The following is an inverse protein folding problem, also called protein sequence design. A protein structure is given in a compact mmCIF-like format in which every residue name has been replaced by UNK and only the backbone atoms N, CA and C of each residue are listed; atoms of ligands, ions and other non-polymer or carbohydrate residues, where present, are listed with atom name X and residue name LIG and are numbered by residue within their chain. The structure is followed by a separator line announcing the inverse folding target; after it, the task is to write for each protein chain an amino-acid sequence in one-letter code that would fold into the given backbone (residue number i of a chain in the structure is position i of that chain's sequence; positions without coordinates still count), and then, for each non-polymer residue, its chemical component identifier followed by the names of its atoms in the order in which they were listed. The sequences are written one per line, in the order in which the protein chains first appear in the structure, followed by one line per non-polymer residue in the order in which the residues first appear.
data_IF_725903914007
#
_entry.id   IF_725903914007
#
_cell.length_a   1.000
_cell.length_b   1.000
_cell.length_c   1.000
_cell.angle_alpha   90.00
_cell.angle_beta   90.00
_cell.angle_gamma   90.00
#
_symmetry.space_group_name_H-M   'P 1'
#
loop_
_entity.id
_entity.type
_entity.pdbx_description
1 polymer ?
#
# COMPACT_ATOMS: atom_id res chain seq x y z
N UNK A 1 3.86 20.38 44.91
CA UNK A 1 5.11 20.78 45.83
C UNK A 1 5.83 21.41 45.32
N UNK A 2 5.57 23.23 45.23
CA UNK A 2 6.69 23.99 44.13
C UNK A 2 7.95 23.87 44.73
N UNK A 3 9.02 23.94 44.46
CA UNK A 3 10.62 24.18 44.89
C UNK A 3 10.36 25.47 44.45
N UNK A 4 10.51 26.20 45.32
CA UNK A 4 11.47 27.93 44.87
C UNK A 4 12.81 27.61 44.39
N UNK A 5 12.54 28.59 43.45
CA UNK A 5 14.10 29.23 42.90
C UNK A 5 14.93 30.09 43.89
N UNK A 6 16.04 29.79 44.32
CA UNK A 6 16.90 30.04 45.11
C UNK A 6 17.70 31.63 44.13
N UNK A 7 17.87 32.63 44.63
CA UNK A 7 18.54 33.86 44.13
C UNK A 7 20.29 33.56 44.56
N UNK A 8 20.46 33.64 42.91
CA UNK A 8 21.98 33.60 42.91
C UNK A 8 22.28 32.22 42.25
N UNK A 9 21.49 31.21 41.97
CA UNK A 9 22.19 30.07 41.50
C UNK A 9 22.53 30.70 39.71
N UNK A 10 23.99 30.36 38.95
CA UNK A 10 23.65 30.97 37.49
C UNK A 10 22.96 29.86 36.70
N UNK A 11 21.81 30.68 35.76
CA UNK A 11 21.30 30.16 34.96
C UNK A 11 22.20 28.95 33.90
N UNK A 12 21.48 27.94 33.72
CA UNK A 12 21.77 26.41 33.10
C UNK A 12 22.25 27.27 31.62
N UNK A 13 23.57 27.65 31.35
CA UNK A 13 23.65 28.12 29.73
C UNK A 13 23.56 26.97 28.46
N UNK A 14 22.59 26.90 28.05
CA UNK A 14 22.53 26.61 26.83
C UNK A 14 23.88 26.50 25.90
N UNK A 15 24.51 25.32 25.67
CA UNK A 15 25.73 25.03 25.17
C UNK A 15 25.37 25.03 23.60
N UNK A 16 25.65 25.89 22.91
CA UNK A 16 25.05 25.70 21.63
C UNK A 16 25.53 24.29 20.87
N UNK A 17 24.79 23.47 20.86
CA UNK A 17 24.54 22.08 20.14
C UNK A 17 25.70 22.14 18.74
N UNK A 18 26.75 21.48 18.47
CA UNK A 18 26.85 21.13 17.31
C UNK A 18 26.50 21.57 16.43
N UNK A 19 26.65 22.80 15.26
CA UNK A 19 25.58 23.15 14.46
C UNK A 19 25.24 21.71 13.45
N UNK A 20 23.78 21.24 13.24
CA UNK A 20 23.51 19.83 12.48
C UNK A 20 24.30 20.26 11.01
N UNK A 21 24.95 19.42 10.41
CA UNK A 21 25.30 19.57 9.12
C UNK A 21 24.35 19.43 8.00
N UNK A 22 24.24 20.46 7.20
CA UNK A 22 23.10 20.63 6.15
C UNK A 22 21.71 20.47 6.05
N UNK A 23 20.97 21.23 5.77
CA UNK A 23 19.54 21.08 5.79
C UNK A 23 19.37 20.38 4.07
N UNK A 24 19.94 19.79 3.86
CA UNK A 24 19.45 19.07 2.45
C UNK A 24 20.10 17.75 2.27
N UNK A 25 21.00 16.86 3.17
CA UNK A 25 20.60 15.64 2.92
C UNK A 25 19.80 14.72 2.71
N UNK A 26 19.39 14.36 1.96
CA UNK A 26 18.40 12.60 1.86
C UNK A 26 18.88 12.36 2.98
N UNK A 27 17.92 11.32 3.78
CA UNK A 27 18.71 10.53 4.74
C UNK A 27 19.23 9.36 3.87
N UNK A 28 20.15 8.94 4.35
CA UNK A 28 21.15 8.17 3.79
C UNK A 28 20.23 7.23 3.25
N UNK A 29 20.71 6.69 1.92
CA UNK A 29 19.98 5.72 1.44
C UNK A 29 20.64 4.22 2.31
N UNK A 30 19.62 3.29 2.68
CA UNK A 30 20.25 2.07 2.87
C UNK A 30 20.90 1.35 2.08
N UNK A 31 22.11 0.70 2.37
CA UNK A 31 23.09 0.32 1.48
C UNK A 31 22.45 -1.42 1.31
N UNK A 32 22.51 -1.84 -0.25
CA UNK A 32 22.12 -3.04 -0.16
C UNK A 32 23.09 -3.85 -0.04
N UNK A 33 23.06 -5.32 0.96
CA UNK A 33 23.94 -6.41 0.85
C UNK A 33 24.78 -6.61 -0.37
N UNK A 34 25.54 -7.46 -0.25
CA UNK A 34 25.96 -7.87 -1.58
C UNK A 34 25.56 -9.23 -2.17
N UNK A 35 24.89 -9.32 -2.97
CA UNK A 35 23.95 -10.46 -3.46
C UNK A 35 22.72 -10.29 -2.62
N UNK A 36 22.12 -9.68 -1.99
CA UNK A 36 20.89 -9.56 -1.73
C UNK A 36 19.99 -9.87 -2.82
N UNK A 37 18.65 -10.76 -2.34
CA UNK A 37 17.60 -11.40 -2.94
C UNK A 37 17.04 -10.22 -4.04
N UNK A 38 16.50 -10.57 -5.36
CA UNK A 38 15.93 -9.74 -5.83
C UNK A 38 14.14 -9.67 -5.03
N UNK A 39 13.76 -8.71 -5.40
CA UNK A 39 12.36 -8.42 -5.05
C UNK A 39 11.15 -8.25 -5.59
N UNK A 40 9.97 -9.52 -5.48
CA UNK A 40 9.20 -9.19 -6.43
C UNK A 40 7.84 -8.99 -5.99
N UNK A 41 7.29 -7.80 -6.57
CA UNK A 41 5.99 -7.22 -5.96
C UNK A 41 4.98 -8.17 -6.77
N UNK A 42 4.21 -8.93 -5.56
CA UNK A 42 3.37 -9.82 -5.86
C UNK A 42 1.84 -9.11 -6.34
N UNK A 43 1.20 -9.46 -7.27
CA UNK A 43 0.39 -8.76 -7.89
C UNK A 43 -1.05 -9.64 -7.58
N UNK A 44 -2.17 -9.44 -6.88
CA UNK A 44 -3.09 -9.66 -6.46
C UNK A 44 -4.11 -9.72 -8.07
N UNK A 45 -3.34 -10.18 -8.97
CA UNK A 45 -4.90 -9.61 -10.03
C UNK A 45 -4.29 -10.16 -11.56
N UNK A 46 -4.85 -10.63 -12.21
CA UNK A 46 -4.64 -11.01 -13.78
C UNK A 46 -4.14 -9.57 -14.52
N UNK A 47 -3.23 -9.80 -15.63
CA UNK A 47 -2.61 -8.93 -15.82
C UNK A 47 -2.95 -7.92 -16.93
N UNK A 48 -4.06 -7.18 -16.91
CA UNK A 48 -4.82 -6.41 -17.36
C UNK A 48 -4.13 -5.09 -17.61
N UNK A 49 -4.31 -4.41 -19.11
CA UNK A 49 -3.36 -3.49 -19.44
C UNK A 49 -3.45 -1.84 -18.25
N UNK A 50 -4.43 -1.99 -17.96
CA UNK A 50 -4.62 -1.32 -16.54
C UNK A 50 -3.73 -1.55 -15.31
N UNK A 51 -4.34 -2.90 -14.83
CA UNK A 51 -3.25 -3.08 -13.65
C UNK A 51 -1.47 -3.29 -14.25
N UNK A 52 -1.16 -3.38 -15.02
CA UNK A 52 0.08 -3.54 -15.96
C UNK A 52 0.53 -2.06 -16.04
N UNK A 53 -0.15 -1.22 -16.14
CA UNK A 53 0.28 0.24 -15.96
C UNK A 53 0.76 1.07 -14.88
N UNK A 54 -0.13 0.66 -13.92
CA UNK A 54 -0.04 0.84 -12.42
C UNK A 54 1.28 0.70 -11.84
N UNK A 55 1.25 -1.03 -12.43
CA UNK A 55 2.38 -1.68 -11.30
C UNK A 55 3.73 -1.00 -12.19
N UNK A 56 3.94 -1.20 -13.46
CA UNK A 56 5.12 -0.64 -14.11
C UNK A 56 5.66 0.53 -13.65
N UNK A 57 4.92 1.78 -13.51
CA UNK A 57 4.70 2.80 -12.63
C UNK A 57 5.23 2.71 -10.99
N UNK A 58 4.79 2.30 -10.75
CA UNK A 58 4.78 1.41 -9.35
C UNK A 58 6.48 1.05 -9.39
N UNK A 59 6.77 0.44 -9.92
CA UNK A 59 8.56 -0.31 -10.03
C UNK A 59 9.37 0.65 -10.68
N UNK A 60 8.89 2.05 -11.29
CA UNK A 60 9.79 3.05 -12.00
C UNK A 60 9.66 4.28 -10.32
N UNK A 61 8.87 4.03 -9.98
CA UNK A 61 8.70 4.85 -8.16
C UNK A 61 9.74 4.31 -7.36
N UNK A 62 10.03 2.68 -7.52
CA UNK A 62 10.77 1.95 -6.49
C UNK A 62 12.53 2.33 -6.64
N UNK A 63 12.29 2.43 -8.13
CA UNK A 63 13.87 2.05 -8.90
C UNK A 63 14.43 3.65 -8.30
N UNK A 64 13.14 4.76 -8.54
CA UNK A 64 13.84 6.00 -8.13
C UNK A 64 14.21 6.44 -6.95
N UNK A 65 13.62 5.51 -5.76
CA UNK A 65 13.63 5.89 -4.40
C UNK A 65 14.95 4.51 -3.70
N UNK A 66 15.33 3.90 -4.62
CA UNK A 66 16.14 2.83 -4.13
C UNK A 66 16.74 2.26 -5.44
N UNK A 67 17.63 2.25 -6.18
CA UNK A 67 18.21 1.68 -7.66
C UNK A 67 19.04 0.74 -7.30
N UNK A 68 19.46 0.59 -6.03
CA UNK A 68 20.02 -0.82 -5.94
C UNK A 68 19.20 -2.22 -5.69
N UNK A 69 17.61 -1.74 -5.20
CA UNK A 69 16.70 -3.09 -5.58
C UNK A 69 16.59 -3.37 -7.15
N UNK A 70 17.01 -4.63 -7.24
CA UNK A 70 15.85 -5.49 -8.16
C UNK A 70 14.88 -6.18 -8.16
N UNK A 71 14.21 -5.42 -9.06
CA UNK A 71 12.61 -5.40 -8.67
C UNK A 71 11.98 -6.24 -10.01
N UNK A 72 11.12 -7.00 -9.44
CA UNK A 72 10.10 -7.29 -11.26
C UNK A 72 9.01 -7.40 -10.30
N UNK A 73 8.01 -7.55 -11.16
CA UNK A 73 5.99 -7.82 -11.00
C UNK A 73 6.00 -9.09 -11.22
N UNK A 74 5.36 -10.06 -10.49
CA UNK A 74 4.52 -11.12 -10.53
C UNK A 74 2.89 -10.99 -10.04
N UNK A 75 2.50 -11.85 -11.13
CA UNK A 75 1.14 -11.99 -11.34
C UNK A 75 0.96 -13.15 -10.82
N UNK A 76 -0.79 -12.85 -9.69
CA UNK A 76 -1.10 -14.14 -9.49
C UNK A 76 -2.64 -14.32 -9.24
N UNK A 77 -3.18 -14.50 -10.23
CA UNK A 77 -4.76 -14.22 -10.04
C UNK A 77 -5.61 -15.07 -9.09
N UNK A 78 -6.67 -14.18 -8.35
CA UNK A 78 -7.42 -14.81 -7.30
C UNK A 78 -7.76 -16.19 -7.62
N UNK A 79 -8.19 -17.32 -6.81
CA UNK A 79 -8.98 -18.40 -7.10
C UNK A 79 -9.84 -18.08 -7.66
N UNK A 80 -10.52 -18.81 -8.69
CA UNK A 80 -12.06 -18.92 -9.53
C UNK A 80 -12.68 -19.49 -8.34
N UNK A 81 -14.03 -18.58 -7.51
CA UNK A 81 -14.39 -19.19 -7.21
C UNK A 81 -15.19 -20.40 -7.60
N UNK A 82 -15.48 -21.45 -7.61
CA UNK A 82 -16.45 -22.00 -9.04
C UNK A 82 -17.42 -21.78 -9.65
N UNK A 83 -17.35 -21.43 -10.65
CA UNK A 83 -18.34 -20.89 -11.69
C UNK A 83 -20.01 -21.71 -10.90
N UNK A 84 -20.95 -20.51 -10.61
CA UNK A 84 -22.54 -21.32 -10.13
C UNK A 84 -22.80 -21.96 -11.85
N UNK A 85 -22.88 -23.35 -12.12
CA UNK A 85 -23.52 -23.82 -13.64
C UNK A 85 -24.75 -22.58 -13.41
N UNK A 86 -25.02 -22.40 -14.43
CA UNK A 86 -26.27 -21.89 -14.96
C UNK A 86 -27.54 -22.45 -14.64
N UNK A 87 -28.74 -22.30 -13.96
CA UNK A 87 -29.81 -22.55 -13.52
C UNK A 87 -30.35 -22.72 -15.20
N UNK A 88 -30.91 -24.45 -15.71
CA UNK A 88 -31.55 -24.25 -16.85
C UNK A 88 -33.07 -23.92 -16.25
N UNK A 89 -33.12 -22.76 -16.49
CA UNK A 89 -34.82 -22.50 -17.03
C UNK A 89 -35.94 -23.18 -17.82
N UNK A 90 -36.95 -23.95 -17.98
CA UNK A 90 -37.52 -24.81 -18.99
C UNK A 90 -38.23 -23.48 -19.93
N UNK A 91 -38.31 -23.95 -21.23
CA UNK A 91 -38.58 -23.29 -22.50
C UNK A 91 -40.70 -23.53 -22.16
N UNK A 92 -41.19 -22.60 -22.54
CA UNK A 92 -42.45 -22.73 -23.45
C UNK A 92 -43.33 -21.04 -23.70
N UNK A 93 -43.17 -20.90 -24.67
CA UNK A 93 -43.78 -19.75 -25.61
C UNK A 93 -44.95 -19.71 -24.73
N UNK A 94 -45.65 -18.22 -25.03
CA UNK A 94 -45.48 -16.89 -26.34
C UNK A 94 -46.80 -15.89 -26.27
N UNK A 95 -46.27 -14.54 -26.43
CA UNK A 95 -46.99 -13.46 -26.87
C UNK A 95 -46.84 -12.20 -26.17
N UNK A 96 -46.45 -11.09 -26.61
CA UNK A 96 -46.80 -9.70 -26.77
C UNK A 96 -47.76 -8.89 -25.47
N UNK A 97 -46.91 -7.55 -25.49
CA UNK A 97 -46.80 -6.55 -26.43
C UNK A 97 -46.21 -5.13 -26.15
N UNK A 98 -45.65 -4.71 -26.82
CA UNK A 98 -44.09 -3.75 -26.63
C UNK A 98 -44.79 -2.68 -25.74
N UNK A 99 -43.89 -2.27 -25.04
CA UNK A 99 -43.32 -0.68 -25.56
C UNK A 99 -41.44 0.09 -25.30
N UNK A 100 -41.18 0.59 -25.90
CA UNK A 100 -39.86 0.72 -26.50
C UNK A 100 -39.34 1.27 -24.97
N UNK A 101 -37.62 1.05 -24.29
CA UNK A 101 -36.96 1.41 -23.40
C UNK A 101 -35.67 1.37 -24.15
N UNK A 102 -34.88 2.69 -23.74
CA UNK A 102 -33.79 2.75 -24.19
C UNK A 102 -32.87 2.02 -23.43
N UNK A 103 -31.68 1.28 -24.16
CA UNK A 103 -30.61 0.29 -23.43
C UNK A 103 -29.67 0.42 -22.67
N UNK A 104 -29.69 -0.68 -21.73
CA UNK A 104 -28.69 -0.86 -21.02
C UNK A 104 -28.47 -2.00 -21.10
N UNK A 105 -27.19 -2.70 -22.05
CA UNK A 105 -26.55 -3.64 -21.76
C UNK A 105 -25.92 -4.24 -20.94
N UNK A 106 -26.45 -5.33 -19.79
CA UNK A 106 -25.42 -6.21 -19.21
C UNK A 106 -24.06 -6.06 -19.96
N UNK A 107 -22.58 -6.40 -19.23
CA UNK A 107 -21.66 -6.60 -20.04
C UNK A 107 -21.48 -8.40 -20.82
N UNK A 108 -21.31 -8.37 -21.91
CA UNK A 108 -21.87 -9.86 -22.37
C UNK A 108 -20.30 -10.49 -22.43
N UNK A 109 -20.36 -11.75 -22.03
CA UNK A 109 -19.09 -13.24 -22.23
C UNK A 109 -18.21 -12.70 -23.48
N UNK A 110 -18.22 -12.05 -24.28
CA UNK A 110 -17.77 -11.60 -25.27
C UNK A 110 -16.40 -10.21 -25.04
N UNK A 111 -17.17 -9.40 -23.72
CA UNK A 111 -16.35 -8.52 -23.43
C UNK A 111 -15.17 -8.93 -22.68
N UNK A 112 -15.56 -9.58 -21.63
CA UNK A 112 -14.29 -10.62 -20.58
C UNK A 112 -13.72 -11.30 -21.93
N UNK A 113 -14.28 -12.66 -22.94
CA UNK A 113 -13.11 -12.41 -23.51
C UNK A 113 -12.02 -11.92 -24.29
N UNK A 114 -12.20 -10.91 -24.56
CA UNK A 114 -11.65 -9.56 -25.64
C UNK A 114 -10.73 -9.05 -23.91
N UNK A 115 -11.10 -8.43 -23.27
CA UNK A 115 -9.81 -8.77 -22.03
C UNK A 115 -8.87 -9.79 -21.62
N UNK A 116 -9.50 -10.72 -21.53
CA UNK A 116 -8.68 -11.70 -21.73
C UNK A 116 -7.10 -11.76 -22.73
N UNK A 117 -7.97 -12.11 -23.80
CA UNK A 117 -7.30 -12.13 -25.07
C UNK A 117 -6.56 -10.86 -25.06
N UNK A 118 -6.54 -9.90 -25.20
CA UNK A 118 -5.88 -8.48 -24.83
C UNK A 118 -5.12 -8.72 -23.71
N UNK A 119 -4.86 -9.46 -22.80
CA UNK A 119 -3.99 -9.40 -21.89
C UNK A 119 -2.90 -10.28 -22.19
N UNK A 120 -3.27 -11.34 -23.02
CA UNK A 120 -2.30 -11.90 -23.51
C UNK A 120 -1.04 -11.40 -24.13
N UNK A 121 -1.57 -10.13 -24.96
CA UNK A 121 -0.55 -9.37 -25.76
C UNK A 121 0.65 -8.96 -24.65
N UNK A 122 0.71 -8.96 -23.24
CA UNK A 122 2.12 -8.49 -22.31
C UNK A 122 2.28 -9.79 -21.65
N UNK A 123 3.71 -10.31 -22.31
CA UNK A 123 4.08 -10.89 -21.05
C UNK A 123 4.44 -9.88 -19.69
N UNK A 124 3.46 -11.11 -19.05
CA UNK A 124 3.38 -10.55 -17.51
C UNK A 124 3.55 -12.13 -16.70
N UNK A 125 5.03 -12.44 -16.44
CA UNK A 125 5.37 -13.31 -15.60
C UNK A 125 4.11 -13.75 -14.30
N UNK A 126 4.47 -14.91 -14.28
CA UNK A 126 3.64 -15.73 -12.82
C UNK A 126 4.79 -15.19 -11.35
N UNK A 127 4.30 -15.71 -10.11
CA UNK A 127 5.10 -14.86 -8.93
C UNK A 127 6.58 -16.48 -9.53
N UNK A 128 5.67 -17.91 -9.64
CA UNK A 128 6.14 -18.68 -9.47
C UNK A 128 6.94 -18.76 -11.07
N UNK A 129 7.31 -18.24 -11.76
CA UNK A 129 8.23 -18.37 -13.44
C UNK A 129 9.01 -17.14 -12.87
N UNK A 130 8.81 -16.12 -11.71
CA UNK A 130 10.01 -15.56 -11.44
C UNK A 130 10.82 -16.09 -10.41
N UNK A 131 10.21 -16.97 -9.56
CA UNK A 131 10.71 -17.50 -8.37
C UNK A 131 12.05 -18.84 -9.23
N UNK A 132 11.50 -19.57 -10.28
CA UNK A 132 11.70 -20.54 -11.02
C UNK A 132 13.18 -20.32 -11.22
N UNK A 133 12.81 -19.26 -12.20
CA UNK A 133 13.76 -18.19 -13.11
C UNK A 133 14.93 -18.31 -12.59
N UNK A 134 15.01 -17.46 -11.06
CA UNK A 134 15.70 -17.01 -10.13
C UNK A 134 16.86 -18.38 -9.76
N UNK A 135 15.83 -19.72 -9.41
CA UNK A 135 16.37 -20.50 -8.80
C UNK A 135 17.29 -21.25 -9.77
N UNK A 136 16.96 -21.30 -10.84
CA UNK A 136 17.94 -21.85 -12.10
C UNK A 136 19.27 -20.78 -12.77
N UNK A 137 18.75 -19.87 -12.53
CA UNK A 137 19.98 -19.07 -12.40
C UNK A 137 20.99 -19.08 -11.44
N UNK A 138 20.99 -19.77 -10.45
CA UNK A 138 21.70 -19.87 -9.51
C UNK A 138 21.74 -18.65 -8.15
N UNK A 139 20.82 -18.37 -8.68
CA UNK A 139 20.43 -16.37 -7.37
C UNK A 139 20.07 -17.24 -5.86
N UNK A 140 19.32 -16.16 -5.16
CA UNK A 140 18.51 -16.68 -4.31
C UNK A 140 17.33 -16.53 -4.21
N UNK A 141 16.49 -17.23 -3.96
CA UNK A 141 14.90 -16.64 -3.44
C UNK A 141 14.53 -15.59 -3.66
N UNK A 142 13.45 -14.97 -4.25
CA UNK A 142 13.20 -13.83 -4.10
C UNK A 142 12.27 -13.55 -2.66
N UNK A 143 12.35 -12.22 -2.12
CA UNK A 143 11.64 -11.69 -1.13
C UNK A 143 10.58 -11.61 -2.00
N UNK A 144 9.37 -11.89 -1.47
CA UNK A 144 8.26 -11.74 -2.55
C UNK A 144 7.43 -10.76 -1.26
N UNK A 145 6.81 -9.25 -2.12
CA UNK A 145 6.31 -8.19 -1.11
C UNK A 145 4.69 -8.30 -1.72
N UNK A 146 3.54 -8.60 -1.12
CA UNK A 146 2.19 -8.55 -1.39
C UNK A 146 2.14 -6.95 -1.83
N UNK A 147 1.72 -6.83 -3.40
CA UNK A 147 0.64 -5.65 -3.76
C UNK A 147 -0.95 -5.44 -2.76
N UNK A 148 -0.40 -5.41 -1.17
CA UNK A 148 -1.90 -5.27 -0.90
C UNK A 148 -1.92 -4.11 0.30
N UNK A 149 -2.82 -3.37 0.42
CA UNK A 149 -2.71 -2.99 1.90
C UNK A 149 -3.29 -3.16 3.53
N UNK A 150 -3.80 -4.51 3.03
CA UNK A 150 -4.44 -5.21 4.27
C UNK A 150 -4.60 -7.16 3.79
N UNK A 151 -5.48 -7.42 4.58
CA UNK A 151 -5.43 -8.60 4.77
C UNK A 151 -6.84 -8.74 3.49
N UNK A 152 -6.85 -10.01 2.59
CA UNK A 152 -6.99 -10.67 1.39
C UNK A 152 -7.16 -11.60 1.19
N UNK A 153 -8.05 -12.49 0.63
CA UNK A 153 -8.24 -13.71 0.25
C UNK A 153 -6.58 -14.62 -0.46
N UNK A 154 -6.11 -13.50 -1.72
CA UNK A 154 -4.86 -13.99 -2.27
C UNK A 154 -3.92 -14.62 -1.35
N UNK A 155 -3.98 -13.83 0.36
CA UNK A 155 -2.40 -14.14 0.46
C UNK A 155 -1.92 -16.05 0.92
N UNK A 156 -3.87 -16.60 1.15
CA UNK A 156 -3.51 -17.65 1.29
C UNK A 156 -2.54 -18.66 0.24
N UNK A 157 -2.64 -18.10 -1.27
CA UNK A 157 -2.20 -18.99 -2.02
C UNK A 157 -0.73 -18.50 -2.04
N UNK A 158 -0.31 -17.02 -1.52
CA UNK A 158 1.05 -16.47 -1.72
C UNK A 158 2.06 -17.35 -0.89
N UNK A 159 1.07 -17.56 0.28
CA UNK A 159 2.12 -18.07 1.57
C UNK A 159 2.18 -19.47 1.35
N UNK A 160 1.41 -20.14 0.43
CA UNK A 160 1.69 -22.09 -0.08
C UNK A 160 2.61 -22.17 -0.81
N UNK A 161 2.86 -21.02 -1.76
CA UNK A 161 3.69 -20.84 -2.91
C UNK A 161 5.22 -20.29 -2.24
N UNK A 162 4.95 -19.68 -1.15
CA UNK A 162 6.52 -19.40 -0.81
C UNK A 162 6.92 -20.29 0.01
N UNK A 163 6.19 -21.23 0.54
CA UNK A 163 6.63 -22.24 1.60
C UNK A 163 6.75 -22.72 0.34
N UNK A 164 6.35 -23.71 -0.11
CA UNK A 164 6.97 -24.68 -1.02
C UNK A 164 8.11 -24.53 -1.97
N UNK A 165 8.45 -22.99 -2.51
CA UNK A 165 9.45 -22.58 -3.15
C UNK A 165 10.60 -22.29 -2.16
N UNK A 166 10.67 -22.05 -0.66
CA UNK A 166 11.62 -21.70 -0.17
C UNK A 166 11.83 -20.03 -0.37
N UNK A 167 10.86 -19.16 -1.04
CA UNK A 167 10.92 -17.64 -1.27
C UNK A 167 10.34 -16.96 0.03
N UNK A 168 11.24 -15.57 0.54
CA UNK A 168 10.79 -15.28 1.98
C UNK A 168 9.62 -14.28 1.31
N UNK A 169 8.08 -14.23 2.35
CA UNK A 169 7.44 -13.58 2.23
C UNK A 169 7.35 -12.39 2.81
N UNK A 170 7.17 -10.94 2.22
CA UNK A 170 7.00 -9.81 3.94
C UNK A 170 5.08 -9.77 4.46
N UNK A 171 4.58 -9.37 5.12
CA UNK A 171 3.85 -8.72 5.31
C UNK A 171 3.45 -7.56 4.70
N UNK A 172 1.77 -7.55 4.68
CA UNK A 172 1.02 -7.11 3.73
C UNK A 172 1.49 -5.38 4.16
N UNK A 173 1.52 -4.21 3.56
CA UNK A 173 1.85 -2.83 3.15
C UNK A 173 1.25 -2.08 4.42
N UNK A 174 0.18 -2.43 5.21
CA UNK A 174 -0.23 -2.02 5.83
C UNK A 174 -0.71 -2.64 7.04
N UNK A 175 -0.96 -1.94 8.00
CA UNK A 175 -1.33 -0.17 8.34
C UNK A 175 -0.04 0.04 8.55
N UNK A 176 0.22 1.40 7.68
CA UNK A 176 0.89 2.26 7.59
C UNK A 176 1.12 3.72 7.83
N UNK A 177 1.75 4.86 8.11
CA UNK A 177 1.59 6.50 7.96
C UNK A 177 1.64 6.71 6.49
N UNK A 178 2.52 6.05 5.44
CA UNK A 178 2.38 6.26 4.43
C UNK A 178 1.19 5.64 3.33
N UNK A 179 0.68 4.80 4.14
CA UNK A 179 -1.03 4.51 3.48
C UNK A 179 -2.09 5.59 3.73
N UNK A 180 -2.19 6.52 5.17
CA UNK A 180 -2.83 7.22 5.28
C UNK A 180 -2.27 8.62 4.50
N UNK A 181 -0.80 9.11 4.44
CA UNK A 181 -0.22 10.06 3.47
C UNK A 181 -1.38 10.33 1.97
N UNK A 182 -0.91 8.68 2.20
CA UNK A 182 -1.13 9.18 0.15
C UNK A 182 -2.52 8.61 0.16
N UNK A 183 -3.23 8.06 0.81
CA UNK A 183 -5.35 8.53 0.99
C UNK A 183 -5.71 9.98 1.52
N UNK A 184 -4.86 10.76 2.25
CA UNK A 184 -4.91 12.22 2.27
C UNK A 184 -4.02 12.84 1.03
N UNK A 185 -3.59 12.08 0.24
CA UNK A 185 -3.31 13.43 -1.12
C UNK A 185 -4.60 13.19 -1.80
N UNK A 186 -4.96 11.76 -2.43
CA UNK A 186 -5.97 11.14 -3.12
C UNK A 186 -7.30 12.00 -2.83
N UNK A 187 -7.51 12.46 -1.34
CA UNK A 187 -8.30 13.08 -1.16
C UNK A 187 -8.38 14.31 -1.45
N UNK A 188 -7.31 15.18 -0.95
CA UNK A 188 -6.79 16.06 -1.34
C UNK A 188 -6.96 16.65 -3.22
N UNK A 189 -6.20 15.93 -3.99
CA UNK A 189 -6.47 15.95 -5.27
C UNK A 189 -8.03 15.86 -5.82
N UNK A 190 -8.94 15.33 -5.63
CA UNK A 190 -10.55 14.94 -5.68
C UNK A 190 -11.04 16.25 -4.97
N UNK A 191 -10.47 17.33 -4.38
CA UNK A 191 -11.29 17.91 -3.64
C UNK A 191 -11.90 18.22 -2.20
N UNK A 192 -11.40 16.86 -1.77
CA UNK A 192 -12.17 15.83 -0.49
C UNK A 192 -11.69 17.11 0.43
N UNK A 193 -10.03 16.32 0.72
CA UNK A 193 -9.72 17.26 1.62
C UNK A 193 -8.80 18.17 2.07
N UNK A 194 -8.27 19.14 2.49
CA UNK A 194 -7.27 19.92 2.36
C UNK A 194 -6.07 19.35 2.19
N UNK A 195 -5.37 20.14 1.34
CA UNK A 195 -3.97 19.80 0.90
C UNK A 195 -2.90 20.29 1.87
N UNK A 196 -3.47 21.22 3.02
CA UNK A 196 -2.33 21.63 3.44
C UNK A 196 -2.98 22.42 5.01
N UNK A 197 -2.58 22.86 5.97
CA UNK A 197 -3.60 23.00 7.03
C UNK A 197 -2.83 24.30 6.96
N UNK A 198 -1.67 24.42 6.82
CA UNK A 198 -0.84 25.69 7.53
C UNK A 198 -1.26 26.75 5.99
N UNK A 199 -1.70 26.54 5.34
CA UNK A 199 -2.40 27.71 4.04
C UNK A 199 -3.89 28.02 4.48
N UNK A 200 -3.84 29.15 5.54
CA UNK A 200 -5.13 29.89 5.77
C UNK A 200 -6.03 30.46 5.04
N UNK A 201 -5.82 29.99 3.48
CA UNK A 201 -6.45 30.83 2.52
C UNK A 201 -7.63 29.43 1.91
N UNK A 202 -7.65 28.40 2.20
CA UNK A 202 -9.42 27.33 2.37
C UNK A 202 -10.00 27.33 2.52
N UNK A 203 -11.39 28.05 1.95
CA UNK A 203 -12.81 28.34 2.24
C UNK A 203 -13.48 26.78 3.26
N UNK A 204 -13.18 26.13 2.59
CA UNK A 204 -13.90 24.61 3.16
C UNK A 204 -13.44 23.64 2.55
N UNK A 205 -13.05 22.11 4.27
CA UNK A 205 -12.52 21.05 3.39
C UNK A 205 -14.56 20.40 3.23
N UNK A 206 -14.10 19.76 1.64
CA UNK A 206 -15.54 19.42 1.35
C UNK A 206 -16.21 18.14 1.88
N UNK A 207 -15.49 17.17 2.49
CA UNK A 207 -16.26 16.56 3.15
C UNK A 207 -15.61 16.63 5.28
N UNK A 208 -16.57 16.03 5.71
CA UNK A 208 -16.88 16.08 7.31
C UNK A 208 -17.13 14.78 7.73
N UNK A 209 -16.22 13.71 7.27
CA UNK A 209 -16.43 12.04 7.56
C UNK A 209 -16.33 11.57 6.68
N UNK A 210 -15.48 10.91 6.82
CA UNK A 210 -14.44 9.91 5.76
C UNK A 210 -14.83 7.87 5.92
N UNK A 211 -15.75 7.44 4.23
CA UNK A 211 -14.89 6.12 4.52
C UNK A 211 -13.93 5.81 3.84
N UNK A 212 -13.12 4.61 4.36
CA UNK A 212 -12.04 4.13 4.37
C UNK A 212 -12.39 2.95 3.83
N UNK A 213 -12.58 2.58 2.35
CA UNK A 213 -13.52 1.74 1.43
C UNK A 213 -11.81 1.02 1.19
N UNK A 214 -11.78 -0.54 1.47
CA UNK A 214 -10.90 -1.73 1.12
C UNK A 214 -11.50 -2.85 0.22
N UNK A 215 -11.24 -3.87 0.31
CA UNK A 215 -11.06 -5.27 -0.27
C UNK A 215 -10.61 -6.14 0.60
N UNK A 216 -11.31 -7.59 0.53
CA UNK A 216 -10.58 -8.74 1.44
C UNK A 216 -11.81 -8.72 2.56
N UNK A 217 -12.74 -8.27 2.38
CA UNK A 217 -13.94 -8.67 3.26
C UNK A 217 -13.87 -7.90 4.58
N UNK A 218 -14.68 -8.46 6.04
CA UNK A 218 -14.90 -7.54 6.77
C UNK A 218 -13.25 -7.53 7.40
N UNK A 219 -12.14 -8.51 7.68
CA UNK A 219 -11.36 -8.71 8.47
C UNK A 219 -10.39 -7.38 7.78
N UNK A 220 -10.53 -7.54 6.42
CA UNK A 220 -9.35 -6.24 5.83
C UNK A 220 -9.85 -4.68 6.44
N UNK A 221 -11.78 -4.54 6.24
CA UNK A 221 -12.26 -3.31 7.09
C UNK A 221 -11.71 -3.37 8.90
N UNK A 222 -11.60 -4.16 9.43
CA UNK A 222 -11.41 -4.39 10.55
C UNK A 222 -9.82 -3.95 10.59
N UNK A 223 -8.62 -4.20 9.89
CA UNK A 223 -7.59 -4.11 9.58
C UNK A 223 -6.98 -2.40 9.40
N UNK A 224 -7.86 -2.04 8.14
CA UNK A 224 -7.91 -0.83 7.79
C UNK A 224 -8.35 0.06 8.73
N UNK A 225 -8.81 -0.33 9.87
CA UNK A 225 -9.94 0.62 11.30
C UNK A 225 -7.93 1.73 11.60
N UNK A 226 -7.05 1.02 11.41
CA UNK A 226 -5.81 1.72 11.90
C UNK A 226 -5.27 2.61 11.43
N UNK A 227 -5.58 2.28 9.58
CA UNK A 227 -4.94 3.37 8.87
C UNK A 227 -6.06 4.36 9.02
N UNK A 228 -7.10 3.92 9.60
CA UNK A 228 -8.11 5.00 9.59
C UNK A 228 -8.22 5.89 10.59
N UNK A 229 -7.75 5.32 11.81
CA UNK A 229 -7.06 6.17 12.98
C UNK A 229 -5.83 7.16 12.43
N UNK A 230 -4.97 6.85 11.42
CA UNK A 230 -3.76 7.84 11.54
C UNK A 230 -4.22 8.69 10.42
N UNK A 231 -5.73 8.06 9.36
CA UNK A 231 -5.66 9.05 8.43
C UNK A 231 -6.91 10.22 9.19
N UNK A 232 -7.89 10.41 9.86
CA UNK A 232 -8.54 10.93 11.27
C UNK A 232 -7.70 11.75 11.36
N UNK A 233 -6.09 11.23 12.21
CA UNK A 233 -5.76 12.21 12.90
C UNK A 233 -4.91 13.45 11.65
N UNK A 234 -4.77 12.75 10.62
CA UNK A 234 -4.42 13.74 9.77
C UNK A 234 -5.42 14.88 9.25
N UNK A 235 -6.87 14.18 9.08
CA UNK A 235 -7.61 14.82 8.74
C UNK A 235 -8.67 16.38 9.48
N UNK A 236 -8.88 15.40 11.07
CA UNK A 236 -9.08 15.69 12.26
C UNK A 236 -10.90 15.97 11.08
N UNK A 237 -11.04 14.42 11.22
CA UNK A 237 -12.69 14.07 11.07
C UNK A 237 -12.93 12.59 11.13
N UNK A 238 -14.29 12.44 11.77
CA UNK A 238 -14.37 10.87 11.78
C UNK A 238 -13.80 10.20 10.25
N UNK A 239 -13.45 8.97 10.57
CA UNK A 239 -12.74 7.58 9.56
C UNK A 239 -13.56 6.62 10.10
N UNK A 240 -14.63 6.24 9.09
CA UNK A 240 -15.19 4.93 9.68
C UNK A 240 -14.45 3.78 7.92
N UNK A 241 -14.08 2.30 8.54
CA UNK A 241 -13.48 1.57 7.59
C UNK A 241 -14.79 0.83 7.05
N UNK A 242 -14.74 0.42 6.09
CA UNK A 242 -16.04 -0.41 5.50
C UNK A 242 -14.92 -1.54 4.14
N UNK A 243 -15.26 -2.63 3.61
CA UNK A 243 -15.15 -3.71 3.10
C UNK A 243 -15.89 -3.07 1.54
N UNK A 244 -15.78 -3.06 0.30
CA UNK A 244 -16.35 -2.32 -0.71
C UNK A 244 -17.21 -4.12 -1.06
N UNK A 245 -16.49 -5.19 -1.21
CA UNK A 245 -17.02 -6.43 -1.52
C UNK A 245 -17.69 -7.20 -0.49
N UNK A 246 -18.50 -6.51 0.10
CA UNK A 246 -18.78 -6.77 1.47
C UNK A 246 -20.17 -5.83 0.83
N UNK A 247 -21.78 -6.66 0.53
CA UNK A 247 -22.81 -5.79 0.34
C UNK A 247 -23.34 -4.86 1.56
N UNK A 248 -24.02 -3.97 1.14
CA UNK A 248 -24.31 -3.20 1.98
C UNK A 248 -23.04 -1.99 3.39
N UNK A 249 -22.02 -2.76 3.22
CA UNK A 249 -21.49 -2.46 4.10
C UNK A 249 -20.58 -0.81 4.35
N UNK A 250 -20.22 -0.34 2.97
CA UNK A 250 -20.49 1.07 2.53
C UNK A 250 -21.66 1.77 2.99
N UNK A 251 -22.87 1.44 2.57
CA UNK A 251 -24.02 2.36 3.55
C UNK A 251 -24.05 2.46 4.81
N UNK A 252 -23.79 1.10 5.12
CA UNK A 252 -24.53 0.85 6.69
C UNK A 252 -22.60 2.74 7.20
N UNK A 253 -21.82 2.01 7.15
CA UNK A 253 -20.90 3.39 7.47
C UNK A 253 -21.00 4.94 7.44
N UNK A 254 -21.55 4.73 5.75
CA UNK A 254 -22.26 6.24 5.66
C UNK A 254 -23.24 6.87 6.15
N UNK A 255 -24.21 5.91 6.63
CA UNK A 255 -25.18 5.96 7.95
C UNK A 255 -24.63 6.10 9.14
N UNK A 256 -24.28 5.32 9.14
CA UNK A 256 -23.13 5.49 10.78
C UNK A 256 -22.57 6.73 10.52
N UNK A 257 -21.67 7.38 10.26
CA UNK A 257 -21.10 8.69 9.54
C UNK A 257 -22.60 10.22 10.07
N UNK A 258 -23.41 9.87 9.01
CA UNK A 258 -24.67 10.67 9.62
C UNK A 258 -25.18 10.75 10.97
N UNK A 259 -25.09 9.53 11.30
CA UNK A 259 -26.04 9.55 13.03
C UNK A 259 -24.82 9.95 13.59
N UNK A 260 -23.72 10.03 13.14
CA UNK A 260 -22.68 10.98 14.56
C UNK A 260 -22.41 12.20 14.21
N UNK A 261 -23.40 12.67 13.12
CA UNK A 261 -23.23 14.13 12.44
C UNK A 261 -22.14 14.26 11.66
N UNK A 262 -21.73 13.59 10.88
CA UNK A 262 -21.56 13.78 9.39
C UNK A 262 -22.06 14.70 8.16
N UNK A 263 -22.46 15.51 7.99
CA UNK A 263 -23.68 16.29 6.71
C UNK A 263 -22.79 16.04 5.10
N UNK A 264 -21.84 15.74 5.32
CA UNK A 264 -21.13 15.70 3.82
C UNK A 264 -19.77 14.73 3.65
N UNK A 265 -20.17 12.70 4.16
CA UNK A 265 -19.34 12.38 3.69
C UNK A 265 -18.70 11.77 2.81
N UNK A 266 -17.65 11.24 2.03
CA UNK A 266 -16.86 10.67 1.05
C UNK A 266 -16.07 9.47 1.43
N UNK A 267 -16.11 8.92 0.12
CA UNK A 267 -15.24 7.74 0.17
C UNK A 267 -13.79 7.95 -0.27
N UNK A 268 -13.00 6.95 0.63
CA UNK A 268 -11.38 7.22 0.40
C UNK A 268 -10.91 5.70 0.33
N UNK A 269 -10.48 5.38 -1.08
CA UNK A 269 -9.73 4.46 -1.15
C UNK A 269 -8.62 3.90 -0.79
N UNK A 270 -8.59 2.82 0.05
CA UNK A 270 -7.64 1.70 0.66
C UNK A 270 -7.37 1.14 -0.22
N UNK A 271 -6.56 1.08 -1.38
CA UNK A 271 -6.60 0.05 -2.20
C UNK A 271 -5.77 1.03 -3.64
N UNK A 272 -4.58 -0.42 -4.07
CA UNK A 272 -3.64 0.29 -4.92
C UNK A 272 -4.30 0.52 -6.52
N UNK A 273 -5.17 -0.81 -6.71
CA UNK A 273 -6.14 -0.42 -8.25
C UNK A 273 -6.01 -1.82 -8.56
N UNK A 274 -4.83 -2.73 -8.45
CA UNK A 274 -4.89 -4.23 -9.13
C UNK A 274 -6.68 -4.93 -8.25
N UNK A 275 -6.37 -5.04 -7.37
CA UNK A 275 -7.06 -6.09 -6.14
C UNK A 275 -8.68 -5.49 -6.38
N UNK A 276 -8.88 -4.25 -7.26
CA UNK A 276 -10.27 -4.17 -7.34
C UNK A 276 -10.68 -4.43 -8.47
N UNK A 277 -12.33 -5.14 -8.18
CA UNK A 277 -12.74 -5.35 -9.59
C UNK A 277 -13.45 -3.99 -10.33
N UNK A 278 -13.44 -4.09 -11.31
CA UNK A 278 -13.79 -2.81 -12.16
C UNK A 278 -15.25 -2.65 -12.02
N UNK A 279 -15.53 -0.94 -12.07
CA UNK A 279 -16.99 -0.75 -11.56
C UNK A 279 -17.33 -0.82 -10.29
N UNK A 280 -16.33 -1.07 -9.25
CA UNK A 280 -17.28 -1.71 -7.94
C UNK A 280 -16.88 -0.44 -6.86
N UNK A 281 -16.08 0.60 -6.64
CA UNK A 281 -15.97 2.15 -6.75
C UNK A 281 -17.02 2.46 -7.06
N UNK A 282 -17.75 2.98 -7.98
CA UNK A 282 -18.23 3.78 -8.82
C UNK A 282 -19.75 3.21 -8.27
N UNK A 283 -20.08 1.96 -8.47
CA UNK A 283 -21.49 1.26 -7.89
C UNK A 283 -21.04 1.62 -6.02
N UNK A 284 -20.66 1.52 -5.11
CA UNK A 284 -20.62 2.08 -3.95
C UNK A 284 -20.94 3.92 -3.92
N UNK A 285 -20.40 4.65 -4.82
CA UNK A 285 -20.24 5.64 -4.84
C UNK A 285 -21.61 6.84 -5.55
N UNK A 286 -22.28 5.73 -6.20
CA UNK A 286 -23.93 5.72 -6.50
C UNK A 286 -24.66 5.59 -5.67
N UNK A 287 -24.94 4.16 -5.01
CA UNK A 287 -25.28 3.92 -4.12
C UNK A 287 -25.38 4.66 -2.91
N UNK A 288 -24.21 5.27 -2.06
CA UNK A 288 -24.20 6.14 -1.30
C UNK A 288 -24.82 7.40 -1.59
N UNK A 289 -24.32 7.59 -2.94
CA UNK A 289 -25.02 9.31 -2.43
C UNK A 289 -23.07 10.61 -2.31
N UNK A 290 -22.45 9.44 -1.91
CA UNK A 290 -20.85 10.18 -1.78
C UNK A 290 -20.09 10.46 -2.99
N UNK A 291 -19.38 10.83 -2.52
CA UNK A 291 -18.45 11.22 -3.77
C UNK A 291 -17.21 10.88 -3.26
N UNK A 292 -16.22 10.09 -4.08
CA UNK A 292 -15.00 9.38 -3.82
C UNK A 292 -13.93 9.94 -4.76
N UNK A 293 -12.73 9.50 -3.77
CA UNK A 293 -11.14 9.78 -4.20
C UNK A 293 -11.04 8.88 -5.40
N UNK A 294 -9.48 9.04 -5.71
CA UNK A 294 -9.18 7.80 -6.96
C UNK A 294 -9.06 6.93 -5.83
N UNK A 295 -8.06 5.83 -6.28
CA UNK A 295 -7.56 4.65 -6.07
C UNK A 295 -6.10 5.24 -5.85
N UNK A 296 -5.27 4.43 -4.78
CA UNK A 296 -4.17 4.97 -4.65
C UNK A 296 -3.01 4.76 -6.17
N UNK A 297 -3.20 4.01 -6.57
CA UNK A 297 -2.28 3.73 -7.66
C UNK A 297 -0.63 4.07 -7.60
N UNK A 298 -0.30 4.31 -8.45
CA UNK A 298 1.37 4.16 -8.54
C UNK A 298 1.83 5.69 -7.54
N UNK A 299 1.63 5.84 -6.51
CA UNK A 299 1.79 7.51 -5.68
C UNK A 299 2.62 6.97 -4.98
N UNK A 300 4.01 7.90 -4.62
CA UNK A 300 5.74 7.73 -5.17
C UNK A 300 5.68 7.36 -2.85
N UNK A 301 4.81 7.29 -2.11
CA UNK A 301 4.66 6.65 -0.69
C UNK A 301 4.63 5.10 -0.66
N UNK A 302 3.95 4.92 -1.55
CA UNK A 302 3.92 3.40 -1.98
C UNK A 302 5.30 2.79 -2.29
N UNK A 303 6.12 3.31 -3.33
CA UNK A 303 7.67 2.93 -3.70
C UNK A 303 8.31 2.93 -2.05
N UNK A 304 8.43 4.04 -1.40
CA UNK A 304 8.99 4.00 -0.08
C UNK A 304 8.35 2.73 0.97
N UNK A 305 7.18 2.64 0.82
CA UNK A 305 6.75 1.31 2.04
C UNK A 305 6.96 -0.01 1.39
N UNK A 306 7.10 -0.20 -0.01
CA UNK A 306 7.43 -1.36 -0.26
C UNK A 306 8.79 -1.53 -0.13
N UNK A 307 10.08 -0.42 -0.46
CA UNK A 307 11.33 -0.67 -0.27
C UNK A 307 11.87 -0.93 1.07
N UNK A 308 11.13 -0.37 2.07
CA UNK A 308 11.00 -0.77 3.42
C UNK A 308 10.88 -1.96 4.07
N UNK A 309 9.35 -2.18 3.22
CA UNK A 309 8.48 -3.89 3.61
C UNK A 309 10.03 -4.57 3.10
N UNK A 310 10.57 -4.16 2.17
CA UNK A 310 11.94 -5.41 1.62
C UNK A 310 12.90 -5.34 2.47
N UNK A 311 13.45 -4.25 2.96
CA UNK A 311 14.65 -3.94 3.85
C UNK A 311 14.42 -4.79 5.16
N UNK A 312 13.30 -4.79 5.55
CA UNK A 312 13.00 -5.00 6.64
C UNK A 312 13.20 -6.27 6.89
N UNK A 313 12.99 -7.48 5.86
CA UNK A 313 13.20 -8.97 5.93
C UNK A 313 14.70 -9.26 5.75
N UNK A 314 15.30 -8.70 5.14
CA UNK A 314 17.04 -8.89 4.64
C UNK A 314 17.72 -9.02 6.02
N UNK A 315 18.26 -9.93 5.96
CA UNK A 315 19.55 -10.15 7.13
C UNK A 315 20.36 -8.86 7.29
N UNK A 316 20.51 -8.37 8.06
CA UNK A 316 21.75 -7.63 8.98
C UNK A 316 22.95 -7.27 8.15
N UNK A 317 23.23 -6.32 7.54
CA UNK A 317 24.77 -6.54 6.91
C UNK A 317 25.66 -6.85 8.17
N UNK A 318 26.63 -7.84 7.82
CA UNK A 318 27.40 -8.81 8.65
C UNK A 318 28.64 -7.23 8.52
N UNK A 319 28.69 -6.46 9.71
CA UNK A 319 29.75 -5.71 9.99
C UNK A 319 31.13 -6.16 9.49
N UNK A 320 31.69 -6.11 8.54
CA UNK A 320 32.74 -6.85 8.43
C UNK A 320 33.72 -6.44 9.77
N UNK A 321 34.49 -7.29 10.56
CA UNK A 321 35.31 -6.91 11.47
C UNK A 321 36.39 -5.65 11.15
N UNK A 322 36.80 -4.36 11.43
CA UNK A 322 37.34 -3.60 11.53
C UNK A 322 38.91 -4.19 11.40
N UNK A 323 39.98 -4.04 10.11
CA UNK A 323 40.78 -5.06 9.65
C UNK A 323 41.89 -4.60 11.15
N UNK A 324 42.48 -5.37 11.40
CA UNK A 324 43.38 -5.27 12.94
C UNK A 324 44.50 -4.73 12.69
N UNK A 325 44.65 -3.57 11.93
CA UNK A 325 45.52 -2.59 11.99
C UNK A 325 45.58 -1.52 13.12
N UNK A 326 43.47 -1.43 12.65
CA UNK A 326 43.02 -0.32 13.95
C UNK A 326 43.13 -0.10 15.02
N UNK A 327 42.47 -1.60 15.11
CA UNK A 327 42.99 -2.01 16.93
C UNK A 327 43.95 -2.37 17.23
N UNK A 328 44.96 -2.58 17.06
CA UNK A 328 46.39 -2.29 17.42
C UNK A 328 47.21 -1.25 17.64
N UNK A 329 46.79 -0.07 16.49
CA UNK A 329 47.06 1.52 16.92
C UNK A 329 46.22 1.96 17.85
N UNK A 330 45.15 1.80 18.61
CA UNK A 330 44.33 2.06 19.30
C UNK A 330 45.14 1.19 20.79
N UNK A 331 45.18 0.30 20.57
CA UNK A 331 46.22 -0.36 21.67
C UNK A 331 47.38 0.25 22.44
N UNK A 332 48.32 0.39 20.88
CA UNK A 332 49.34 0.53 20.77
C UNK A 332 49.40 2.25 21.49
N UNK A 333 48.60 3.31 21.52
CA UNK A 333 48.44 4.79 22.32
C UNK A 333 47.73 4.39 23.29
N UNK A 334 46.95 3.64 23.52
CA UNK A 334 47.12 3.74 25.17
C UNK A 334 47.97 3.07 26.60
N UNK A 335 48.51 2.28 25.99
CA UNK A 335 49.86 1.48 26.52
C UNK A 335 50.56 2.70 26.88
N UNK A 336 51.06 3.26 25.79
CA UNK A 336 52.39 5.00 25.38
C UNK A 336 51.93 5.85 26.54
N UNK A 337 50.54 5.88 26.59
CA UNK A 337 49.72 6.77 27.86
C UNK A 337 49.86 6.36 28.79
N UNK A 338 50.20 5.08 29.51
CA UNK A 338 49.93 4.66 30.49
C UNK A 338 51.59 4.19 31.12
N UNK A 339 52.68 4.29 30.47
CA UNK A 339 54.13 4.13 31.44
C UNK A 339 54.72 5.20 31.23
N UNK A 340 54.48 6.31 31.02
CA UNK A 340 54.57 7.76 31.01
C UNK A 340 54.22 8.72 32.53
N UNK A 341 53.73 7.82 33.82
CA UNK A 341 53.86 8.40 34.68
C UNK A 341 55.30 7.71 35.97
#
# INVERSE_FOLDING_TARGET
MSTAAIPGAPLPVRTPGSRARGRHRRPERPELPVGAPALVLAVPAEATPQAVAVVDELLSVLRGEQPGILAAAGWLPAPQSPAQPPATAPEDEQAADATETDGSAPATAEQAAEASAQAAAYPSATVEELITSALEAGMPAPVLVPLLPGPHGYLTELHALAERTGALLTDVLGPHPLLAEAVHVRLSEAGLARADRARLFAIATAADGVVLTTVGGEDAAAAAGITGVLLAARLAVPVVAAALDVPGAVVDAVEHLRATGSQRPALAPLVIGPEVAEGLLLAASEETGCPSAAVLGAYPTLGQLIAAAYLAVLPAPVAEPLPAEEAAAEEACAEEFAAGE
#
